data_IF_405818507073
#
_entry.id   IF_405818507073
#
_cell.length_a   1.000
_cell.length_b   1.000
_cell.length_c   1.000
_cell.angle_alpha   90.00
_cell.angle_beta   90.00
_cell.angle_gamma   90.00
#
_symmetry.space_group_name_H-M   'P 1'
#
loop_
_entity.id
_entity.type
_entity.pdbx_description
1 polymer ?
#
# COMPACT_ATOMS: atom_id res chain seq x y z
N UNK A 1 5.93 22.33 -4.78
CA UNK A 1 5.42 22.01 -3.43
C UNK A 1 4.25 20.77 -3.18
N UNK A 2 4.04 19.39 -3.14
CA UNK A 2 3.69 18.10 -3.39
C UNK A 2 2.14 18.69 -3.31
N UNK A 3 1.29 19.10 -4.30
CA UNK A 3 -0.35 18.86 -4.07
C UNK A 3 -1.37 17.92 -3.53
N UNK A 4 -0.31 16.58 -3.40
CA UNK A 4 -1.10 15.29 -2.40
C UNK A 4 -0.96 15.64 -0.71
N UNK A 5 0.36 16.43 -0.79
CA UNK A 5 0.03 16.42 1.12
C UNK A 5 -0.64 17.20 1.46
N UNK A 6 -0.91 18.53 0.82
CA UNK A 6 -2.11 19.83 0.88
C UNK A 6 -3.19 18.93 0.82
N UNK A 7 -3.37 18.03 -0.04
CA UNK A 7 -4.74 17.34 0.10
C UNK A 7 -5.16 16.13 1.29
N UNK A 8 -4.03 15.73 1.58
CA UNK A 8 -3.66 15.25 3.01
C UNK A 8 -4.00 15.66 4.30
N UNK A 9 -3.49 17.15 4.10
CA UNK A 9 -3.64 18.32 5.54
C UNK A 9 -5.34 18.21 5.20
N UNK A 10 -6.21 18.62 3.96
CA UNK A 10 -7.09 19.24 4.03
C UNK A 10 -8.24 17.81 4.66
N UNK A 11 -7.98 16.54 4.23
CA UNK A 11 -8.44 14.89 4.74
C UNK A 11 -8.77 15.28 6.34
N UNK A 12 -7.14 15.31 6.70
CA UNK A 12 -7.04 15.08 8.33
C UNK A 12 -7.75 16.56 9.06
N UNK A 13 -7.57 17.55 8.79
CA UNK A 13 -8.52 18.98 9.18
C UNK A 13 -10.33 18.16 9.28
N UNK A 14 -10.67 17.67 8.15
CA UNK A 14 -12.18 17.10 8.23
C UNK A 14 -12.14 15.60 9.04
N UNK A 15 -11.01 15.57 9.53
CA UNK A 15 -11.42 14.34 10.31
C UNK A 15 -11.44 13.10 9.58
N UNK A 16 -11.28 13.07 8.73
CA UNK A 16 -11.40 11.61 7.58
C UNK A 16 -10.14 10.91 7.69
N UNK A 17 -10.32 9.63 7.04
CA UNK A 17 -9.34 8.53 6.87
C UNK A 17 -8.87 8.57 5.16
N UNK A 18 -7.64 8.22 4.66
CA UNK A 18 -7.20 8.60 3.59
C UNK A 18 -6.20 7.09 3.19
N UNK A 19 -6.29 6.94 2.01
CA UNK A 19 -5.24 6.08 1.74
C UNK A 19 -4.50 6.50 0.48
N UNK A 20 -3.31 6.49 -0.21
CA UNK A 20 -2.98 7.80 -1.31
C UNK A 20 -1.87 6.62 -1.98
N UNK A 21 -2.02 6.60 -3.09
CA UNK A 21 -0.81 6.13 -4.05
C UNK A 21 -0.17 6.69 -4.33
N UNK A 22 1.10 6.02 -4.05
CA UNK A 22 2.75 6.61 -4.21
C UNK A 22 2.91 6.31 -5.77
N UNK A 23 3.15 7.54 -6.41
CA UNK A 23 3.74 7.42 -7.93
C UNK A 23 5.08 7.65 -8.03
N UNK A 24 5.62 7.19 -9.32
CA UNK A 24 6.98 7.65 -9.36
C UNK A 24 7.33 9.08 -9.22
N UNK A 25 6.26 10.02 -9.78
CA UNK A 25 6.99 11.04 -9.85
C UNK A 25 7.21 11.85 -7.98
N UNK A 26 7.06 10.72 -7.05
CA UNK A 26 7.39 11.39 -5.64
C UNK A 26 8.31 10.61 -5.30
N UNK A 27 9.91 10.76 -6.24
CA UNK A 27 10.79 9.75 -6.03
C UNK A 27 11.22 8.97 -4.61
N UNK A 28 11.32 10.37 -3.63
CA UNK A 28 11.89 10.33 -2.57
C UNK A 28 11.14 8.86 -1.62
N UNK A 29 9.74 9.08 -1.33
CA UNK A 29 9.45 8.76 -0.31
C UNK A 29 8.82 7.42 -1.18
N UNK A 30 8.60 7.35 -2.60
CA UNK A 30 8.02 5.99 -2.63
C UNK A 30 9.37 4.83 -2.98
N UNK A 31 10.84 5.85 -3.62
CA UNK A 31 11.94 4.50 -3.00
C UNK A 31 12.19 4.08 -2.31
N UNK A 32 12.00 5.16 -0.86
CA UNK A 32 12.11 4.33 0.75
C UNK A 32 10.80 3.44 0.98
N UNK A 33 9.88 3.72 0.28
CA UNK A 33 8.61 2.38 1.37
C UNK A 33 8.93 1.09 0.29
N UNK A 34 9.85 1.43 -1.18
CA UNK A 34 9.99 0.18 -2.21
C UNK A 34 11.05 -0.21 -1.24
N UNK A 35 11.85 0.50 -1.06
CA UNK A 35 13.57 -0.35 -0.58
C UNK A 35 13.25 -1.17 1.01
N UNK A 36 12.15 -0.77 2.04
CA UNK A 36 11.69 -0.94 2.95
C UNK A 36 10.52 -2.46 2.50
N UNK A 37 10.33 -2.52 1.59
CA UNK A 37 9.25 -3.90 1.27
C UNK A 37 9.96 -4.70 0.54
N UNK A 38 10.93 -4.39 -0.19
CA UNK A 38 11.67 -5.33 -0.65
C UNK A 38 12.94 -6.36 0.30
N UNK A 39 13.21 -5.84 1.22
CA UNK A 39 13.95 -6.26 2.51
C UNK A 39 13.03 -7.11 2.90
N UNK A 40 11.31 -7.00 3.79
CA UNK A 40 10.77 -7.47 4.27
C UNK A 40 10.42 -8.71 3.98
N UNK A 41 11.25 -9.73 4.06
CA UNK A 41 11.31 -11.48 3.58
C UNK A 41 10.55 -12.07 4.67
N UNK A 42 10.99 -11.93 5.92
CA UNK A 42 10.77 -13.21 6.89
C UNK A 42 10.14 -11.74 8.25
N UNK A 43 9.00 -13.69 8.64
CA UNK A 43 8.28 -13.03 9.60
C UNK A 43 8.66 -12.34 11.21
N UNK A 44 10.13 -12.48 11.41
CA UNK A 44 10.54 -11.96 12.28
C UNK A 44 10.67 -10.29 11.79
N UNK A 45 11.16 -9.92 10.95
CA UNK A 45 11.30 -8.68 10.33
C UNK A 45 9.60 -7.79 10.29
N UNK A 46 8.71 -9.04 10.23
CA UNK A 46 6.88 -8.47 9.89
C UNK A 46 6.87 -8.30 11.45
N UNK A 47 7.02 -9.10 12.39
CA UNK A 47 7.07 -8.74 13.65
C UNK A 47 7.37 -7.29 13.83
N UNK A 48 8.59 -7.11 14.01
CA UNK A 48 9.63 -6.08 14.15
C UNK A 48 8.62 -4.72 13.95
N UNK A 49 8.10 -4.76 12.77
CA UNK A 49 7.71 -3.19 12.09
C UNK A 49 6.41 -3.37 11.83
N UNK A 50 5.54 -4.08 13.12
CA UNK A 50 3.84 -4.43 12.51
C UNK A 50 3.16 -4.83 11.29
N UNK A 51 3.85 -4.96 10.74
CA UNK A 51 3.10 -5.48 9.32
C UNK A 51 2.24 -6.70 9.18
N UNK A 52 1.02 -6.21 9.12
CA UNK A 52 -0.26 -6.69 8.36
C UNK A 52 -0.07 -6.95 6.96
N UNK A 53 -1.24 -8.21 6.68
CA UNK A 53 -1.18 -8.70 5.54
C UNK A 53 -2.16 -9.33 5.33
N UNK A 54 -3.72 -9.51 4.27
CA UNK A 54 -4.74 -9.32 4.06
C UNK A 54 -4.58 -9.90 2.14
N UNK A 55 -4.96 -11.43 1.93
CA UNK A 55 -5.10 -11.64 0.92
C UNK A 55 -6.43 -12.16 0.26
N UNK A 56 -6.74 -11.79 -1.14
CA UNK A 56 -7.89 -12.26 -1.83
C UNK A 56 -7.48 -11.87 -2.77
N UNK A 57 -8.62 -12.83 -3.45
CA UNK A 57 -8.70 -13.29 -5.17
C UNK A 57 -10.48 -12.71 -6.03
N UNK A 58 -9.80 -11.74 -7.05
CA UNK A 58 -11.31 -11.03 -7.71
C UNK A 58 -10.79 -12.03 -9.20
N UNK A 59 -12.43 -12.11 -9.23
CA UNK A 59 -12.28 -12.85 -10.92
C UNK A 59 -12.84 -11.46 -11.94
N UNK A 60 -11.63 -11.27 -12.51
CA UNK A 60 -12.15 -9.83 -13.33
C UNK A 60 -12.02 -10.59 -15.04
N UNK A 61 -13.25 -10.39 -15.72
CA UNK A 61 -13.82 -10.56 -16.82
C UNK A 61 -13.37 -11.91 -16.82
N UNK A 62 -13.32 -12.16 -18.63
CA UNK A 62 -13.60 -13.67 -18.90
C UNK A 62 -12.45 -14.08 -18.53
N UNK A 63 -12.17 -15.19 -18.06
CA UNK A 63 -10.72 -16.04 -17.92
C UNK A 63 -9.77 -15.28 -17.30
N UNK A 64 -10.28 -13.83 -16.43
CA UNK A 64 -8.95 -14.15 -15.86
C UNK A 64 -9.34 -13.39 -14.12
N UNK A 65 -7.98 -14.34 -13.37
CA UNK A 65 -8.16 -13.85 -12.27
C UNK A 65 -7.06 -13.43 -11.56
N UNK A 66 -7.19 -12.44 -10.24
CA UNK A 66 -6.44 -11.66 -9.42
C UNK A 66 -6.24 -11.72 -7.95
N UNK A 67 -5.10 -12.29 -7.84
CA UNK A 67 -4.60 -12.58 -6.25
C UNK A 67 -4.33 -11.41 -6.19
N UNK A 68 -4.85 -10.54 -5.21
CA UNK A 68 -4.22 -9.46 -4.51
C UNK A 68 -3.56 -9.34 -3.12
N UNK A 69 -2.38 -9.12 -2.92
CA UNK A 69 -1.80 -9.26 -1.41
C UNK A 69 -1.99 -7.98 -0.95
N UNK A 70 -2.40 -7.43 0.10
CA UNK A 70 -2.21 -6.26 0.56
C UNK A 70 -0.90 -6.34 1.75
N UNK A 71 -0.12 -5.42 2.44
CA UNK A 71 0.64 -5.46 3.00
C UNK A 71 0.37 -3.82 3.61
N UNK A 72 0.56 -3.61 5.19
CA UNK A 72 0.27 -2.64 5.80
C UNK A 72 1.32 -2.60 7.12
N UNK A 73 2.07 -1.93 6.60
CA UNK A 73 3.72 -1.24 8.02
C UNK A 73 2.76 -0.29 8.88
N UNK A 74 2.30 -0.37 10.44
CA UNK A 74 2.25 0.34 11.23
C UNK A 74 3.59 1.22 12.02
N UNK A 75 4.57 0.21 11.57
CA UNK A 75 6.07 1.52 12.19
C UNK A 75 6.35 2.33 11.13
N UNK A 76 6.55 3.78 11.31
CA UNK A 76 7.20 4.07 9.97
C UNK A 76 8.20 4.88 10.91
N UNK A 77 8.81 4.86 11.87
CA UNK A 77 9.78 5.88 12.65
C UNK A 77 10.83 5.46 12.13
N UNK A 78 11.21 4.74 10.60
CA UNK A 78 12.32 4.57 10.12
C UNK A 78 11.92 5.75 8.69
N UNK A 79 10.39 5.95 8.12
CA UNK A 79 10.60 6.64 7.24
C UNK A 79 10.37 8.25 7.24
N UNK A 80 11.72 8.56 6.94
CA UNK A 80 12.49 10.05 6.85
C UNK A 80 10.83 11.12 6.75
N UNK A 81 10.40 11.26 5.68
CA UNK A 81 9.32 12.38 5.85
C UNK A 81 8.21 11.87 6.47
N UNK A 82 7.28 11.03 7.07
CA UNK A 82 6.91 10.97 7.70
C UNK A 82 5.69 11.92 8.38
N UNK A 83 6.60 13.08 9.04
CA UNK A 83 6.22 14.06 9.71
C UNK A 83 5.55 15.21 8.74
N UNK A 84 6.23 15.14 7.80
CA UNK A 84 5.90 15.88 5.97
C UNK A 84 4.21 15.44 5.96
N UNK A 85 4.09 14.42 6.33
CA UNK A 85 2.13 13.80 5.88
C UNK A 85 1.32 13.55 7.29
N UNK A 86 0.41 14.63 7.11
CA UNK A 86 -0.45 14.84 8.16
C UNK A 86 -0.98 13.07 8.28
N UNK A 87 -1.20 12.89 10.15
CA UNK A 87 -1.97 11.86 10.14
C UNK A 87 -1.79 10.35 9.54
N UNK A 88 0.03 10.34 9.34
CA UNK A 88 -0.11 9.37 7.90
C UNK A 88 0.47 8.27 9.24
N UNK A 89 -0.15 7.32 9.78
CA UNK A 89 0.12 6.05 10.30
C UNK A 89 0.39 4.82 9.71
N UNK A 90 1.06 5.12 8.38
CA UNK A 90 1.23 3.41 7.98
C UNK A 90 1.41 3.73 6.51
N UNK A 91 2.05 2.67 6.14
CA UNK A 91 2.79 2.66 4.63
C UNK A 91 2.50 1.22 4.06
N UNK A 92 2.20 1.27 2.74
CA UNK A 92 1.65 -0.51 2.14
C UNK A 92 2.31 -0.85 1.38
N UNK A 93 1.87 -2.04 1.07
CA UNK A 93 2.08 -2.34 -0.48
C UNK A 93 0.81 -3.29 -1.23
N UNK A 94 0.38 -2.99 -2.14
CA UNK A 94 -0.07 -4.19 -2.53
C UNK A 94 0.62 -4.71 -4.01
N UNK A 95 0.32 -6.15 -3.47
CA UNK A 95 0.95 -7.29 -4.69
C UNK A 95 -0.50 -8.09 -5.42
N UNK A 96 -0.84 -7.52 -6.77
CA UNK A 96 -1.53 -7.70 -7.96
C UNK A 96 -0.83 -9.06 -8.66
N UNK A 97 -1.20 -9.88 -8.71
CA UNK A 97 -0.87 -11.29 -9.65
C UNK A 97 -2.04 -11.56 -10.58
N UNK A 98 -2.10 -11.55 -12.25
CA UNK A 98 -2.63 -11.26 -12.49
C UNK A 98 -2.27 -12.95 -13.33
N UNK A 99 -3.79 -13.56 -13.31
CA UNK A 99 -3.53 -15.27 -14.24
C UNK A 99 -4.44 -15.18 -15.23
N UNK A 100 -3.92 -15.54 -16.71
CA UNK A 100 -4.99 -15.58 -17.79
C UNK A 100 -5.17 -17.65 -17.73
N UNK A 101 -6.46 -17.90 -17.57
CA UNK A 101 -6.90 -19.06 -16.64
C UNK A 101 -6.69 -19.96 -18.59
N UNK A 102 -6.71 -19.30 -19.40
CA UNK A 102 -6.60 -20.23 -20.84
C UNK A 102 -5.11 -20.67 -21.07
N UNK A 103 -4.03 -19.50 -21.03
CA UNK A 103 -2.85 -19.47 -21.43
C UNK A 103 -2.02 -20.08 -20.04
N UNK A 104 -2.57 -19.86 -19.04
CA UNK A 104 -1.39 -19.85 -17.67
C UNK A 104 -0.49 -18.57 -17.71
N UNK A 105 -0.52 -17.42 -18.50
CA UNK A 105 0.23 -16.75 -18.38
C UNK A 105 -0.20 -15.22 -16.95
N UNK A 106 0.71 -15.44 -16.69
CA UNK A 106 1.07 -14.77 -15.06
C UNK A 106 1.70 -13.18 -15.15
N UNK A 107 1.01 -12.28 -14.49
CA UNK A 107 1.74 -11.08 -14.66
C UNK A 107 1.78 -10.52 -13.45
N UNK A 108 2.61 -10.11 -12.64
CA UNK A 108 2.54 -8.95 -11.39
C UNK A 108 2.89 -7.44 -11.36
N UNK A 109 2.05 -7.34 -10.80
CA UNK A 109 2.03 -5.63 -10.51
C UNK A 109 2.29 -5.29 -8.95
N UNK A 110 2.92 -4.02 -8.72
CA UNK A 110 3.35 -3.68 -7.10
C UNK A 110 3.24 -2.47 -7.01
N UNK A 111 2.31 -1.95 -6.35
CA UNK A 111 1.92 -0.65 -5.71
C UNK A 111 2.25 -0.10 -4.44
N UNK A 112 2.59 0.91 -3.91
CA UNK A 112 2.88 1.62 -2.88
C UNK A 112 1.70 2.71 -2.65
N UNK A 113 1.28 2.54 -1.06
CA UNK A 113 0.33 3.35 -0.64
C UNK A 113 0.55 4.26 0.94
N UNK A 114 -0.01 4.75 0.83
CA UNK A 114 0.31 5.96 2.21
C UNK A 114 -0.78 5.77 3.22
N UNK A 115 -1.24 5.59 4.16
CA UNK A 115 -2.68 5.89 4.84
C UNK A 115 -3.03 6.59 6.25
N UNK A 116 -3.83 7.00 6.53
CA UNK A 116 -3.72 6.98 8.18
C UNK A 116 -4.55 5.78 8.66
N UNK A 117 -4.73 4.68 8.03
CA UNK A 117 -5.43 4.10 8.52
C UNK A 117 -4.31 2.93 9.08
N UNK A 118 -4.74 2.17 10.28
CA UNK A 118 -4.08 1.25 11.41
C UNK A 118 -4.20 -0.26 11.18
N UNK A 119 -5.25 -0.92 10.26
CA UNK A 119 -5.76 -2.04 10.36
C UNK A 119 -5.58 -2.35 8.11
N UNK A 120 -5.24 -3.50 7.97
CA UNK A 120 -4.90 -3.78 6.92
C UNK A 120 -6.19 -4.05 6.12
N UNK A 121 -7.15 -4.62 6.91
CA UNK A 121 -8.19 -5.31 6.55
C UNK A 121 -9.44 -3.84 5.66
N UNK A 122 -9.26 -2.69 6.43
CA UNK A 122 -9.84 -1.37 5.93
C UNK A 122 -9.01 -0.91 5.05
N UNK A 123 -7.69 -1.06 4.69
CA UNK A 123 -6.75 -0.83 3.63
C UNK A 123 -6.47 -1.69 2.84
N UNK A 124 -7.03 -2.72 2.26
CA UNK A 124 -6.83 -3.19 1.80
C UNK A 124 -8.69 -3.25 0.63
N UNK A 125 -9.92 -2.63 1.78
CA UNK A 125 -10.78 -2.74 1.43
C UNK A 125 -10.89 -1.29 0.26
N UNK A 126 -10.05 -0.08 0.81
CA UNK A 126 -10.22 1.42 0.34
C UNK A 126 -9.35 0.97 -1.06
N UNK A 127 -8.05 0.09 -0.82
CA UNK A 127 -7.41 -0.27 -2.34
C UNK A 127 -8.41 -1.31 -3.81
N UNK A 128 -9.56 -1.72 -3.00
CA UNK A 128 -10.31 -2.53 -3.85
C UNK A 128 -11.28 -1.52 -4.72
N UNK A 129 -11.71 -0.47 -4.08
CA UNK A 129 -12.70 0.72 -5.00
C UNK A 129 -11.49 1.30 -6.02
N UNK A 130 -10.04 1.23 -5.86
CA UNK A 130 -8.86 1.91 -6.98
C UNK A 130 -8.86 1.17 -8.03
#
# INVERSE_FOLDING_TARGET
MDCQKKIVEKIAEKKAEYVISLKGNQQSIHRDVKEFFEHSCDDAYCQCYNIQREEYTIEIGHGRIEKRTCYLCGNINWLSEKDEWKNLNGVGMLVCERTVKKTGKKSVEQRYFLTSLTDVHKAAFAMRAH
#
